data_IF_297433773662
#
_entry.id   IF_297433773662
#
_cell.length_a   1.000
_cell.length_b   1.000
_cell.length_c   1.000
_cell.angle_alpha   90.00
_cell.angle_beta   90.00
_cell.angle_gamma   90.00
#
_symmetry.space_group_name_H-M   'P 1'
#
loop_
_entity.id
_entity.type
_entity.pdbx_description
1 polymer ?
#
# COMPACT_ATOMS: atom_id res chain seq x y z
N UNK A 1 7.38 21.67 6.13
CA UNK A 1 7.13 22.17 4.57
C UNK A 1 6.33 20.59 4.04
N UNK A 2 7.14 20.17 4.33
CA UNK A 2 6.26 18.77 3.45
C UNK A 2 5.34 17.85 4.44
N UNK A 3 5.24 18.22 5.17
CA UNK A 3 3.70 17.44 6.35
C UNK A 3 2.38 18.32 6.38
N UNK A 4 3.52 19.49 6.33
CA UNK A 4 1.84 21.02 5.93
C UNK A 4 1.74 21.18 4.48
N UNK A 5 2.49 20.84 3.73
CA UNK A 5 1.37 20.89 2.28
C UNK A 5 0.51 19.84 1.85
N UNK A 6 0.90 18.33 3.09
CA UNK A 6 0.27 17.49 2.81
C UNK A 6 -0.77 16.99 3.77
N UNK A 7 -0.70 17.96 4.91
CA UNK A 7 -1.87 18.08 5.94
C UNK A 7 -1.66 16.91 6.95
N UNK A 8 -0.57 16.48 7.41
CA UNK A 8 -0.26 15.81 7.93
C UNK A 8 0.64 15.88 8.83
N UNK A 9 0.77 15.35 10.23
CA UNK A 9 1.29 15.81 11.47
C UNK A 9 2.69 15.54 11.07
N UNK A 10 3.50 14.43 10.49
CA UNK A 10 4.33 14.03 10.37
C UNK A 10 4.96 13.90 9.05
N UNK A 11 6.29 14.57 8.80
CA UNK A 11 7.09 14.06 6.86
C UNK A 11 8.35 13.18 7.85
N UNK A 12 8.98 11.97 7.20
CA UNK A 12 10.37 11.50 7.87
C UNK A 12 10.82 11.47 6.58
N UNK A 13 12.22 12.23 5.94
CA UNK A 13 12.80 12.56 4.85
C UNK A 13 13.79 10.95 5.06
N UNK A 14 13.61 10.40 3.64
CA UNK A 14 14.83 8.83 3.64
C UNK A 14 15.55 9.07 2.20
N UNK A 15 16.23 8.20 2.05
CA UNK A 15 17.32 8.20 1.51
C UNK A 15 16.27 7.99 -0.35
N UNK A 16 15.44 7.42 -0.72
CA UNK A 16 14.41 6.86 -1.35
C UNK A 16 12.95 6.40 -1.31
N UNK A 17 12.05 6.40 -2.09
CA UNK A 17 10.94 5.55 -1.99
C UNK A 17 11.08 4.42 -1.49
N UNK A 18 12.00 3.68 -2.19
CA UNK A 18 11.98 1.91 -1.74
C UNK A 18 12.43 1.86 -0.16
N UNK A 19 12.91 2.49 0.05
CA UNK A 19 13.55 2.54 1.93
C UNK A 19 12.07 3.50 2.81
N UNK A 20 11.37 4.34 1.97
CA UNK A 20 10.35 4.50 2.64
C UNK A 20 9.03 3.70 2.40
N UNK A 21 9.07 2.73 1.93
CA UNK A 21 8.41 1.47 1.11
C UNK A 21 8.37 0.79 2.58
N UNK A 22 9.85 -0.14 2.66
CA UNK A 22 10.64 -1.10 3.74
C UNK A 22 10.35 -0.42 4.93
N UNK A 23 10.43 0.91 5.54
CA UNK A 23 10.60 1.30 6.87
C UNK A 23 9.18 0.59 7.84
N UNK A 24 7.82 0.83 7.12
CA UNK A 24 6.55 0.86 7.61
C UNK A 24 6.55 -0.63 7.93
N UNK A 25 6.99 -1.29 6.54
CA UNK A 25 6.82 -2.79 6.99
C UNK A 25 7.64 -3.37 8.13
N UNK A 26 8.96 -3.11 7.76
CA UNK A 26 9.97 -3.70 9.05
C UNK A 26 9.22 -2.83 10.40
N UNK A 27 9.12 -1.95 11.04
CA UNK A 27 8.20 -1.00 12.04
C UNK A 27 7.03 -2.09 12.03
N UNK A 28 6.30 -2.20 11.40
CA UNK A 28 4.98 -3.64 11.75
C UNK A 28 5.29 -4.74 12.12
N UNK A 29 6.73 -5.62 11.59
CA UNK A 29 6.88 -6.74 12.20
C UNK A 29 6.72 -7.27 11.04
N UNK A 30 6.60 -7.07 9.67
CA UNK A 30 6.35 -8.15 8.64
C UNK A 30 7.65 -9.15 8.45
N UNK A 31 7.56 -10.29 8.48
CA UNK A 31 8.59 -11.06 8.13
C UNK A 31 7.92 -12.15 7.92
N UNK A 32 8.74 -13.43 7.70
CA UNK A 32 8.60 -15.02 7.37
C UNK A 32 7.30 -15.74 7.95
N UNK A 33 6.57 -16.14 7.65
CA UNK A 33 5.33 -16.75 7.64
C UNK A 33 4.10 -15.46 7.26
N UNK A 34 4.10 -14.23 6.97
CA UNK A 34 3.46 -12.95 7.08
C UNK A 34 3.19 -13.35 4.84
N UNK A 35 1.43 -12.62 4.89
CA UNK A 35 1.45 -12.60 3.61
C UNK A 35 1.03 -10.75 3.66
N UNK A 36 1.79 -10.25 2.35
CA UNK A 36 0.82 -8.43 2.01
C UNK A 36 0.15 -8.53 0.40
N UNK A 37 -0.57 -8.19 0.62
CA UNK A 37 -1.18 -7.26 -0.64
C UNK A 37 -1.07 -6.54 -1.47
N UNK A 38 -0.45 -6.86 -2.32
CA UNK A 38 0.32 -5.65 -3.30
C UNK A 38 -0.21 -6.16 -5.14
N UNK A 39 0.04 -5.09 -5.56
CA UNK A 39 -0.73 -4.63 -7.04
C UNK A 39 0.30 -5.61 -8.11
N UNK A 40 -0.01 -6.33 -9.69
CA UNK A 40 1.27 -6.61 -10.12
C UNK A 40 1.18 -5.05 -11.15
N UNK A 41 0.38 -4.51 -11.37
CA UNK A 41 0.91 -2.85 -12.06
C UNK A 41 1.61 -1.86 -11.31
N UNK A 42 2.93 -1.92 -11.02
CA UNK A 42 3.73 -1.29 -9.79
C UNK A 42 5.15 -0.83 -10.67
N UNK A 43 5.67 -0.18 -10.23
CA UNK A 43 7.68 -0.62 -9.92
C UNK A 43 7.51 -1.44 -9.24
N UNK A 44 8.61 -2.51 -8.96
CA UNK A 44 8.70 -3.09 -8.44
C UNK A 44 9.15 -3.40 -6.98
N UNK A 45 9.29 -1.96 -6.38
CA UNK A 45 9.53 -2.12 -5.13
C UNK A 45 8.45 -2.28 -4.01
N UNK A 46 7.10 -1.95 -4.70
CA UNK A 46 5.86 -2.42 -3.84
C UNK A 46 6.00 -3.69 -3.61
N UNK A 47 6.51 -4.72 -4.20
CA UNK A 47 6.82 -6.08 -4.13
C UNK A 47 7.65 -6.44 -3.24
N UNK A 48 9.26 -5.72 -3.76
CA UNK A 48 10.39 -6.84 -3.76
C UNK A 48 10.63 -6.68 -1.96
N UNK A 49 10.24 -4.80 -1.54
CA UNK A 49 10.45 -4.73 0.15
C UNK A 49 9.65 -6.01 0.74
N UNK A 50 8.44 -6.20 0.64
CA UNK A 50 7.86 -7.58 0.67
C UNK A 50 8.66 -8.92 1.13
N UNK A 51 8.99 -9.06 -0.11
CA UNK A 51 9.88 -10.43 0.05
C UNK A 51 11.44 -10.43 0.19
N UNK A 52 12.04 -8.87 0.29
CA UNK A 52 13.79 -8.19 1.08
C UNK A 52 13.01 -8.71 2.58
N UNK A 53 12.07 -8.98 3.41
CA UNK A 53 11.44 -9.02 4.62
C UNK A 53 11.03 -10.14 5.07
N UNK A 54 11.11 -11.38 3.60
CA UNK A 54 11.16 -13.10 3.64
C UNK A 54 9.30 -12.73 4.36
N UNK A 55 8.71 -12.24 3.80
CA UNK A 55 7.54 -12.15 3.79
C UNK A 55 6.85 -12.21 2.08
N UNK A 56 5.40 -13.11 2.24
CA UNK A 56 5.12 -13.59 0.81
C UNK A 56 4.21 -12.27 0.21
N UNK A 57 4.64 -12.06 -0.93
CA UNK A 57 3.91 -10.89 -1.49
C UNK A 57 2.39 -11.41 -2.27
N UNK A 58 1.67 -11.14 -2.13
CA UNK A 58 0.46 -11.92 -2.78
C UNK A 58 -0.55 -10.65 -3.68
N UNK A 59 -0.31 -10.96 -5.39
CA UNK A 59 -0.73 -10.37 -5.82
C UNK A 59 -2.43 -10.45 -6.50
N UNK A 60 -3.10 -9.76 -6.58
CA UNK A 60 -4.55 -9.00 -7.13
C UNK A 60 -4.26 -8.34 -7.99
N UNK A 61 -5.47 -8.60 -8.68
CA UNK A 61 -5.78 -8.01 -9.73
C UNK A 61 -6.29 -6.85 -9.32
N UNK A 62 -6.25 -5.85 -11.19
CA UNK A 62 -6.44 -4.37 -11.16
C UNK A 62 -7.63 -4.28 -11.54
N UNK A 63 -8.53 -2.94 -11.43
CA UNK A 63 -9.48 -3.16 -12.51
C UNK A 63 -9.58 -2.29 -13.56
N UNK A 64 -9.87 -2.54 -14.51
CA UNK A 64 -9.54 -2.57 -16.09
C UNK A 64 -9.58 -1.04 -16.32
N UNK A 65 -10.16 0.15 -15.73
CA UNK A 65 -10.22 1.09 -15.97
C UNK A 65 -9.58 1.84 -15.15
N UNK A 66 -9.67 2.49 -13.45
CA UNK A 66 -8.39 2.79 -12.74
C UNK A 66 -7.11 2.23 -13.01
N UNK A 67 -7.16 1.00 -13.53
CA UNK A 67 -5.67 0.36 -12.95
C UNK A 67 -5.33 0.09 -11.84
N UNK A 68 -6.07 0.24 -10.46
CA UNK A 68 -5.49 -0.01 -9.17
C UNK A 68 -6.22 -1.03 -8.39
N UNK A 69 -5.66 -1.58 -7.72
CA UNK A 69 -6.75 -2.90 -7.16
C UNK A 69 -7.64 -2.60 -6.25
N UNK A 70 -8.85 -3.31 -6.12
CA UNK A 70 -9.84 -2.81 -5.56
C UNK A 70 -10.44 -3.66 -4.24
N UNK A 71 -10.94 -2.96 -3.30
CA UNK A 71 -11.70 -3.76 -1.96
C UNK A 71 -12.25 -4.97 -2.30
N UNK A 72 -12.55 -5.29 -3.56
CA UNK A 72 -13.22 -6.43 -4.23
C UNK A 72 -11.82 -7.36 -4.44
N UNK A 73 -10.95 -7.35 -4.79
CA UNK A 73 -9.96 -8.32 -5.71
C UNK A 73 -8.69 -8.42 -4.35
N UNK A 74 -8.69 -7.38 -3.62
CA UNK A 74 -7.94 -7.87 -2.12
C UNK A 74 -9.36 -8.83 -1.26
N UNK A 75 -10.29 -8.27 -1.05
CA UNK A 75 -10.82 -9.55 -0.36
C UNK A 75 -11.24 -11.00 -0.80
N UNK A 76 -10.84 -11.22 -1.91
CA UNK A 76 -10.80 -12.63 -2.20
C UNK A 76 -9.82 -13.53 -2.01
N UNK A 77 -8.32 -12.66 -1.77
CA UNK A 77 -7.18 -13.04 -1.80
C UNK A 77 -6.73 -12.63 -0.46
N UNK A 78 -7.94 -12.34 0.99
CA UNK A 78 -7.00 -12.68 2.40
C UNK A 78 -7.01 -13.79 2.89
N UNK A 79 -6.24 -14.26 3.85
CA UNK A 79 -5.76 -15.41 4.44
C UNK A 79 -5.81 -15.02 6.29
N UNK A 80 -5.86 -15.46 6.90
CA UNK A 80 -5.61 -15.84 8.07
C UNK A 80 -4.01 -15.23 8.48
N UNK A 81 -2.99 -15.32 7.43
CA UNK A 81 -1.34 -14.68 7.37
C UNK A 81 -1.40 -13.40 6.69
N UNK A 82 -2.73 -12.74 6.36
CA UNK A 82 -2.46 -11.47 5.65
C UNK A 82 -2.14 -10.25 6.81
N UNK A 83 -0.85 -9.95 6.84
CA UNK A 83 -0.61 -8.61 7.90
C UNK A 83 -0.80 -7.49 7.26
N UNK A 84 -0.83 -6.99 5.81
CA UNK A 84 -0.79 -5.39 5.46
C UNK A 84 -1.08 -5.48 3.98
N UNK A 85 -1.59 -4.64 3.28
CA UNK A 85 -1.96 -4.28 1.94
C UNK A 85 -1.09 -3.46 1.77
N UNK A 86 -0.43 -3.31 0.44
CA UNK A 86 0.20 -2.39 0.08
C UNK A 86 -0.65 -1.56 -1.76
N UNK A 87 -1.04 -0.43 -1.43
CA UNK A 87 -1.73 0.08 -2.14
C UNK A 87 -1.20 1.12 -3.47
N UNK A 88 -1.22 1.01 -4.55
CA UNK A 88 -0.18 2.33 -5.15
C UNK A 88 -1.45 3.03 -5.85
N UNK A 89 -1.01 4.43 -5.78
CA UNK A 89 -1.60 5.06 -6.32
C UNK A 89 -1.27 5.22 -8.04
N UNK A 90 -1.57 4.55 -8.68
CA UNK A 90 -0.87 4.11 -10.02
C UNK A 90 -0.87 5.88 -11.05
N UNK A 91 0.13 5.97 -11.54
CA UNK A 91 0.10 6.96 -12.59
C UNK A 91 -0.82 8.19 -11.72
N UNK A 92 -0.46 8.53 -10.73
CA UNK A 92 -0.72 9.84 -9.76
C UNK A 92 -2.34 9.41 -9.80
N UNK A 93 -2.76 8.72 -10.10
CA UNK A 93 -4.45 8.27 -9.72
C UNK A 93 -4.73 7.60 -8.46
N UNK A 94 -5.45 7.92 -7.34
CA UNK A 94 -5.52 7.39 -6.12
C UNK A 94 -6.54 6.37 -6.17
N UNK A 95 -6.30 5.26 -5.44
CA UNK A 95 -6.88 3.92 -5.05
C UNK A 95 -8.10 4.47 -4.46
N UNK A 96 -9.59 3.67 -4.64
CA UNK A 96 -10.76 3.55 -3.69
C UNK A 96 -10.58 3.79 -2.68
N UNK A 97 -9.91 4.24 -1.67
CA UNK A 97 -9.63 4.58 -0.26
C UNK A 97 -10.38 4.24 0.53
N UNK A 98 -11.57 4.98 0.13
CA UNK A 98 -13.01 4.80 0.98
C UNK A 98 -13.19 2.88 1.59
N UNK A 99 -13.75 1.95 0.62
CA UNK A 99 -13.69 0.78 0.87
C UNK A 99 -12.82 -0.27 1.17
N UNK A 100 -11.15 0.46 0.72
CA UNK A 100 -9.93 -0.34 0.98
C UNK A 100 -9.79 -0.35 2.63
N UNK A 101 -9.78 0.90 2.56
CA UNK A 101 -10.03 1.28 4.42
C UNK A 101 -11.14 0.73 5.71
N UNK A 102 -12.27 0.55 4.78
CA UNK A 102 -13.42 -0.20 5.74
C UNK A 102 -13.07 -1.58 5.70
N UNK A 103 -12.83 -2.35 4.66
CA UNK A 103 -12.44 -3.85 4.64
C UNK A 103 -10.75 -4.29 5.76
N UNK A 104 -10.04 -3.31 5.43
CA UNK A 104 -9.04 -3.32 6.39
C UNK A 104 -9.02 -3.35 7.99
N UNK A 105 -10.15 -1.99 8.40
CA UNK A 105 -10.32 -1.96 9.75
C UNK A 105 -10.84 -3.20 10.01
N UNK A 106 -12.13 -3.76 9.05
CA UNK A 106 -12.50 -5.08 9.78
C UNK A 106 -11.98 -6.24 10.27
N UNK A 107 -11.29 -6.13 9.36
CA UNK A 107 -9.88 -7.41 9.32
C UNK A 107 -8.69 -7.14 10.53
N UNK A 108 -8.48 -5.78 10.85
CA UNK A 108 -7.44 -5.17 11.54
C UNK A 108 -6.07 -5.46 10.85
N UNK A 109 -6.15 -5.49 9.63
CA UNK A 109 -5.12 -5.35 8.42
C UNK A 109 -4.43 -4.18 8.13
N UNK A 110 -3.39 -3.91 8.49
CA UNK A 110 -2.75 -2.18 7.77
C UNK A 110 -2.76 -1.84 6.41
N UNK A 111 -2.35 -0.70 6.31
CA UNK A 111 -2.61 -0.24 4.99
C UNK A 111 -1.55 0.80 4.94
N UNK A 112 -0.74 0.20 3.44
CA UNK A 112 0.27 1.29 2.85
C UNK A 112 0.38 1.82 1.90
N UNK A 113 0.04 2.99 1.96
CA UNK A 113 -0.27 3.64 0.70
C UNK A 113 0.93 4.19 -0.09
N UNK A 114 1.66 3.41 -1.12
CA UNK A 114 2.39 3.88 -2.27
C UNK A 114 2.33 4.83 -2.76
N UNK A 115 2.32 6.23 -2.21
CA UNK A 115 2.38 7.58 -3.24
C UNK A 115 3.70 7.85 -4.24
N UNK A 116 4.64 6.99 -4.53
CA UNK A 116 5.67 7.04 -5.58
C UNK A 116 5.39 8.64 -6.67
N UNK A 117 3.79 7.57 -7.25
CA UNK A 117 3.63 8.65 -8.51
C UNK A 117 2.37 9.63 -8.40
N UNK A 118 2.16 9.94 -6.69
CA UNK A 118 0.83 10.56 -6.51
C UNK A 118 1.33 11.38 -5.55
N UNK A 119 2.23 12.25 -5.88
CA UNK A 119 3.09 13.32 -4.14
C UNK A 119 1.41 14.70 -4.81
N UNK A 120 0.90 14.81 -3.83
CA UNK A 120 0.00 15.91 -3.89
C UNK A 120 -1.41 15.54 -4.73
N UNK A 121 -1.56 14.19 -4.80
CA UNK A 121 -2.91 13.99 -5.50
C UNK A 121 -3.86 13.47 -4.03
N UNK A 122 -5.13 14.02 -4.65
CA UNK A 122 -6.34 13.82 -3.58
C UNK A 122 -7.21 13.10 -3.77
N UNK A 123 -8.03 12.27 -2.75
CA UNK A 123 -9.11 11.56 -2.54
C UNK A 123 -10.16 12.18 -2.06
N UNK A 124 -11.24 12.31 -2.95
CA UNK A 124 -12.64 13.00 -1.93
C UNK A 124 -12.00 14.64 -1.22
N UNK A 125 -10.90 15.11 -1.97
CA UNK A 125 -10.42 16.69 -1.10
C UNK A 125 -9.46 16.18 -0.10
N UNK A 126 -9.21 14.71 0.32
CA UNK A 126 -8.41 14.90 1.26
C UNK A 126 -7.02 13.85 0.68
#
# INVERSE_FOLDING_TARGET
>A
EYASSLGVAHAIGLANGTVALELPLRMWGIGPGDEVIVTPRSFIASASCVALLGARPVFVDVDVDSQNITANTIARALTPRTRAIVVVHLAGWPCEMDPIMALAKERGIKVLEDCAQAHGATYHGR
#
